data_IF_480628899405
#
_entry.id   IF_480628899405
#
_cell.length_a   1.000
_cell.length_b   1.000
_cell.length_c   1.000
_cell.angle_alpha   90.00
_cell.angle_beta   90.00
_cell.angle_gamma   90.00
#
_symmetry.space_group_name_H-M   'P 1'
#
loop_
_entity.id
_entity.type
_entity.pdbx_description
1 polymer ?
#
# COMPACT_ATOMS: atom_id res chain seq x y z
N UNK A 1 -5.03 80.46 -51.89
CA UNK A 1 -5.97 79.99 -51.55
C UNK A 1 -5.34 78.73 -52.46
N UNK A 2 -5.18 77.20 -51.99
CA UNK A 2 -4.84 76.06 -52.76
C UNK A 2 -5.69 74.89 -51.51
N UNK A 3 -6.43 74.56 -52.87
CA UNK A 3 -6.23 72.89 -53.14
C UNK A 3 -7.34 72.81 -54.25
N UNK A 4 -7.59 71.48 -54.92
CA UNK A 4 -7.46 70.37 -54.56
C UNK A 4 -6.71 69.34 -55.72
N UNK A 5 -6.48 68.23 -55.25
CA UNK A 5 -6.39 66.83 -55.79
C UNK A 5 -5.18 66.09 -56.60
N UNK A 6 -4.70 65.32 -56.25
CA UNK A 6 -4.05 64.19 -56.96
C UNK A 6 -2.25 63.85 -57.26
N UNK A 7 -2.45 62.67 -56.81
CA UNK A 7 -1.22 61.82 -57.48
C UNK A 7 0.17 61.87 -56.83
N UNK A 8 0.27 61.20 -55.94
CA UNK A 8 1.44 59.65 -56.90
C UNK A 8 1.33 58.43 -55.23
N UNK A 9 1.23 57.18 -55.72
CA UNK A 9 1.81 55.95 -55.39
C UNK A 9 2.98 56.21 -54.92
N UNK A 10 3.45 55.94 -53.66
CA UNK A 10 4.91 54.87 -53.90
C UNK A 10 4.60 54.62 -52.06
N UNK A 11 4.60 52.85 -52.64
CA UNK A 11 4.71 51.57 -50.82
C UNK A 11 5.78 52.31 -50.12
N UNK A 12 5.46 51.65 -48.69
CA UNK A 12 6.63 51.07 -47.80
C UNK A 12 5.77 50.42 -46.92
N UNK A 13 6.54 49.23 -47.59
CA UNK A 13 5.40 47.94 -46.15
C UNK A 13 6.28 48.22 -44.97
N UNK A 14 5.62 47.83 -43.61
CA UNK A 14 6.13 47.78 -42.75
C UNK A 14 4.80 46.61 -41.84
N UNK A 15 5.69 45.54 -42.40
CA UNK A 15 4.93 43.95 -41.39
C UNK A 15 5.35 43.79 -40.24
N UNK A 16 3.78 44.07 -39.74
CA UNK A 16 3.26 43.66 -38.59
C UNK A 16 3.80 42.25 -38.58
N UNK A 17 4.82 41.95 -37.89
CA UNK A 17 4.86 40.38 -37.67
C UNK A 17 4.04 40.13 -36.00
N UNK A 18 2.66 39.53 -36.60
CA UNK A 18 1.90 39.10 -35.17
C UNK A 18 2.24 37.80 -35.02
N UNK A 19 3.43 37.54 -33.83
CA UNK A 19 3.20 36.38 -33.21
C UNK A 19 2.45 36.07 -32.96
N UNK A 20 1.91 34.64 -33.36
CA UNK A 20 0.95 34.13 -32.61
C UNK A 20 1.79 32.98 -32.17
N UNK A 21 1.66 33.56 -30.68
CA UNK A 21 1.79 32.57 -29.41
C UNK A 21 1.08 31.74 -29.46
N UNK A 22 1.12 30.44 -30.24
CA UNK A 22 -0.53 29.42 -30.05
C UNK A 22 0.56 28.94 -29.00
N UNK A 23 -0.40 29.12 -27.61
CA UNK A 23 -0.80 28.42 -26.26
C UNK A 23 -1.39 26.75 -26.48
N UNK A 24 -0.44 26.25 -26.53
CA UNK A 24 -0.59 24.64 -26.86
C UNK A 24 -1.19 24.57 -24.98
N UNK A 25 -2.47 24.90 -24.85
CA UNK A 25 -3.07 24.19 -23.61
C UNK A 25 -2.96 22.48 -23.67
N UNK A 26 -1.82 22.06 -22.86
CA UNK A 26 -1.74 21.10 -22.93
C UNK A 26 -2.31 20.48 -21.39
N UNK A 27 -3.98 19.98 -21.68
CA UNK A 27 -4.69 19.55 -21.11
C UNK A 27 -4.12 18.59 -20.12
N UNK A 28 -3.56 19.02 -19.09
CA UNK A 28 -3.52 17.94 -17.68
C UNK A 28 -4.55 17.13 -17.42
N UNK A 29 -4.90 16.39 -18.13
CA UNK A 29 -5.77 15.05 -17.80
C UNK A 29 -5.80 14.84 -16.05
N UNK A 30 -6.71 15.31 -15.43
CA UNK A 30 -6.91 15.40 -14.03
C UNK A 30 -6.01 14.02 -13.64
N UNK A 31 -5.16 13.67 -13.16
CA UNK A 31 -4.93 12.34 -12.55
C UNK A 31 -6.00 12.28 -11.32
N UNK A 32 -6.67 10.94 -12.25
CA UNK A 32 -8.40 10.31 -11.60
C UNK A 32 -7.61 9.77 -10.51
N UNK A 33 -7.75 10.65 -9.19
CA UNK A 33 -7.51 9.77 -7.88
C UNK A 33 -7.49 8.77 -8.00
N UNK A 34 -7.17 8.00 -8.55
CA UNK A 34 -7.45 6.40 -8.40
C UNK A 34 -7.61 5.99 -7.13
N UNK A 35 -8.66 5.24 -7.39
CA UNK A 35 -9.21 4.26 -5.84
C UNK A 35 -8.33 4.19 -5.10
N UNK A 36 -8.20 4.80 -3.87
CA UNK A 36 -6.91 4.19 -2.81
C UNK A 36 -6.43 2.69 -2.46
N UNK A 37 -8.01 1.62 -2.97
CA UNK A 37 -7.41 0.69 -3.22
C UNK A 37 -6.31 0.12 -4.93
N UNK A 38 -6.82 0.89 -4.95
CA UNK A 38 -5.58 0.60 -6.84
C UNK A 38 -4.09 1.40 -6.47
N UNK A 39 -4.40 2.40 -5.48
CA UNK A 39 -3.28 2.75 -5.33
C UNK A 39 -2.11 1.87 -4.46
N UNK A 40 -2.78 1.28 -3.63
CA UNK A 40 -2.43 0.50 -2.58
C UNK A 40 -1.79 -0.78 -3.23
N UNK A 41 -2.62 -1.19 -4.15
CA UNK A 41 -2.26 -2.42 -5.07
C UNK A 41 -0.80 -2.40 -5.88
N UNK A 42 -0.82 -0.67 -6.38
CA UNK A 42 0.15 -0.36 -7.32
C UNK A 42 1.18 -0.29 -6.30
N UNK A 43 1.44 0.88 -5.63
CA UNK A 43 2.28 1.11 -4.81
C UNK A 43 2.68 -0.30 -3.98
N UNK A 44 2.18 -1.01 -3.65
CA UNK A 44 2.37 -2.35 -2.90
C UNK A 44 3.36 -3.37 -3.65
N UNK A 45 3.16 -3.20 -5.26
CA UNK A 45 3.36 -3.86 -6.15
C UNK A 45 5.48 -3.23 -6.48
N UNK A 46 5.27 -1.80 -6.29
CA UNK A 46 6.41 -1.19 -6.44
C UNK A 46 7.17 -0.84 -4.73
N UNK A 47 6.39 -1.50 -4.58
CA UNK A 47 7.20 -1.40 -2.46
C UNK A 47 6.97 -0.11 -1.74
N UNK A 48 6.00 0.31 -2.11
CA UNK A 48 6.15 2.12 -1.72
C UNK A 48 6.90 2.81 -1.91
N UNK A 49 6.83 3.30 -2.86
CA UNK A 49 7.47 4.23 -3.12
C UNK A 49 7.79 5.73 -2.57
N UNK A 50 8.49 6.62 -2.32
CA UNK A 50 8.50 8.01 -1.40
C UNK A 50 7.44 8.86 -2.12
N UNK A 51 6.33 8.69 -2.90
CA UNK A 51 5.51 9.57 -3.43
C UNK A 51 4.21 9.85 -2.62
N UNK A 52 3.49 10.93 -2.68
CA UNK A 52 2.38 11.22 -2.03
C UNK A 52 1.51 10.52 -2.19
N UNK A 53 1.19 10.18 -2.97
CA UNK A 53 0.22 9.10 -3.36
C UNK A 53 0.41 7.49 -2.69
N UNK A 54 1.32 7.36 -2.71
CA UNK A 54 2.13 6.08 -1.97
C UNK A 54 2.07 6.60 -0.79
N UNK A 55 2.35 7.13 -0.13
CA UNK A 55 2.66 7.42 1.33
C UNK A 55 0.90 7.42 1.72
N UNK A 56 -0.05 8.17 0.97
CA UNK A 56 -1.04 8.04 1.16
C UNK A 56 -2.24 6.71 1.17
N UNK A 57 -1.73 5.62 0.44
CA UNK A 57 -1.82 4.66 0.32
C UNK A 57 -1.24 3.59 1.40
N UNK A 58 -0.01 3.82 2.34
CA UNK A 58 0.34 3.12 2.78
C UNK A 58 -0.11 3.05 4.36
N UNK A 59 -0.67 4.14 4.55
CA UNK A 59 -1.38 4.83 5.58
C UNK A 59 -2.81 4.36 5.59
N UNK A 60 -3.73 4.14 4.45
CA UNK A 60 -5.10 3.45 4.48
C UNK A 60 -4.88 2.25 4.70
N UNK A 61 -3.82 1.68 4.04
CA UNK A 61 -3.23 -0.22 4.22
C UNK A 61 -3.28 -0.38 5.61
N UNK A 62 -2.33 0.83 6.66
CA UNK A 62 -1.81 0.56 7.93
C UNK A 62 -3.52 0.89 8.26
N UNK A 63 -3.69 1.94 8.69
CA UNK A 63 -5.15 1.99 8.85
C UNK A 63 -6.24 1.08 8.73
N UNK A 64 -6.57 0.23 8.22
CA UNK A 64 -7.33 -0.94 7.87
C UNK A 64 -7.27 -2.02 8.41
N UNK A 65 -5.97 -2.21 9.30
CA UNK A 65 -5.02 -3.33 9.63
C UNK A 65 -5.01 -3.19 11.39
N UNK A 66 -5.00 -1.87 11.23
CA UNK A 66 -4.49 -0.94 13.01
C UNK A 66 -5.71 -0.29 13.34
N UNK A 67 -6.06 -0.19 14.61
CA UNK A 67 -6.42 -0.95 15.42
C UNK A 67 -8.16 -1.99 15.23
N UNK A 68 -8.36 -2.94 16.10
CA UNK A 68 -9.62 -3.85 15.73
C UNK A 68 -11.02 -2.76 15.52
N UNK A 69 -11.83 -2.66 14.41
CA UNK A 69 -11.76 -3.86 13.83
C UNK A 69 -10.94 -3.82 12.57
N UNK A 70 -10.02 -5.44 12.54
CA UNK A 70 -9.41 -5.30 11.42
C UNK A 70 -9.72 -5.50 9.80
N UNK A 71 -9.99 -5.20 9.05
CA UNK A 71 -10.20 -5.30 7.43
C UNK A 71 -9.08 -5.80 6.72
N UNK A 72 -9.28 -6.87 5.67
CA UNK A 72 -8.23 -7.01 4.72
C UNK A 72 -7.37 -5.62 4.08
N UNK A 73 -6.66 -5.83 4.28
CA UNK A 73 -5.56 -4.57 3.36
C UNK A 73 -6.20 -4.34 1.96
N UNK A 74 -6.03 -5.39 1.32
CA UNK A 74 -5.97 -5.15 0.13
C UNK A 74 -7.50 -5.46 -0.27
N UNK A 75 -8.34 -4.59 -0.87
CA UNK A 75 -9.66 -4.71 -1.40
C UNK A 75 -9.59 -5.00 -3.04
N UNK A 76 -9.76 -6.15 -3.64
CA UNK A 76 -9.32 -5.82 -4.97
C UNK A 76 -10.55 -5.57 -5.79
N UNK A 77 -11.33 -5.98 -5.36
CA UNK A 77 -12.75 -5.69 -6.23
C UNK A 77 -13.22 -4.39 -5.44
N UNK A 78 -12.60 -3.37 -5.52
CA UNK A 78 -12.45 -2.13 -5.51
C UNK A 78 -11.42 -1.35 -6.46
N UNK A 79 -10.96 -1.86 -7.10
CA UNK A 79 -10.01 -1.37 -7.99
C UNK A 79 -10.09 -1.99 -9.19
N UNK A 80 -10.85 -1.82 -10.35
CA UNK A 80 -11.21 -2.17 -11.35
C UNK A 80 -10.55 -1.86 -12.58
N UNK A 81 -8.57 -2.53 -12.54
CA UNK A 81 -7.77 -1.74 -13.56
C UNK A 81 -8.25 -2.65 -14.78
N UNK A 82 -9.33 -2.47 -15.14
CA UNK A 82 -9.65 -2.48 -16.83
C UNK A 82 -10.23 -3.77 -16.89
N UNK A 83 -10.46 -4.90 -15.96
CA UNK A 83 -11.36 -5.95 -16.15
C UNK A 83 -12.40 -6.14 -14.83
N UNK A 84 -13.09 -6.61 -15.17
CA UNK A 84 -14.57 -6.89 -14.09
C UNK A 84 -14.00 -8.12 -13.06
N UNK A 85 -13.32 -7.59 -12.46
CA UNK A 85 -13.21 -8.47 -10.86
C UNK A 85 -14.59 -8.31 -10.32
N UNK A 86 -15.77 -9.18 -10.24
CA UNK A 86 -16.83 -9.37 -9.56
C UNK A 86 -16.22 -9.97 -8.19
N UNK A 87 -16.75 -8.99 -7.12
CA UNK A 87 -16.86 -9.05 -5.87
C UNK A 87 -17.33 -10.22 -5.13
N UNK A 88 -17.44 -9.86 -3.58
CA UNK A 88 -17.10 -11.25 -2.86
C UNK A 88 -18.15 -12.26 -3.06
N UNK A 89 -19.37 -11.97 -3.74
CA UNK A 89 -20.25 -12.36 -4.56
C UNK A 89 -20.56 -13.02 -6.02
N UNK A 90 -19.65 -12.30 -6.82
CA UNK A 90 -19.18 -13.12 -8.51
C UNK A 90 -19.17 -14.63 -8.51
N UNK A 91 -20.21 -14.94 -8.83
CA UNK A 91 -19.83 -16.91 -8.95
C UNK A 91 -18.85 -16.76 -10.29
N UNK A 92 -18.20 -16.41 -10.67
CA UNK A 92 -17.07 -17.09 -11.20
C UNK A 92 -15.66 -17.02 -10.76
N UNK A 93 -14.48 -17.81 -11.72
CA UNK A 93 -12.94 -17.94 -10.85
C UNK A 93 -12.59 -16.16 -10.97
N UNK A 94 -11.94 -15.62 -10.10
CA UNK A 94 -11.66 -14.34 -10.09
C UNK A 94 -10.09 -15.06 -10.51
N UNK A 95 -9.70 -14.91 -11.91
CA UNK A 95 -8.60 -15.14 -12.79
C UNK A 95 -7.74 -13.80 -12.67
N UNK A 96 -7.01 -13.68 -11.37
CA UNK A 96 -5.87 -12.18 -11.38
C UNK A 96 -4.98 -12.53 -12.60
N UNK A 97 -4.47 -11.75 -12.73
CA UNK A 97 -3.33 -11.96 -13.51
C UNK A 97 -1.77 -12.61 -12.07
N UNK A 98 -0.87 -13.72 -12.53
CA UNK A 98 -0.25 -14.19 -11.56
C UNK A 98 0.28 -13.18 -10.92
N UNK A 99 0.82 -11.83 -11.53
CA UNK A 99 1.81 -10.74 -10.89
C UNK A 99 0.90 -10.24 -9.66
N UNK A 100 -0.50 -10.32 -10.00
CA UNK A 100 -1.70 -9.31 -8.88
C UNK A 100 -1.32 -10.56 -7.41
N UNK A 101 -1.97 -11.76 -7.91
CA UNK A 101 -1.74 -12.38 -6.91
C UNK A 101 -0.73 -13.01 -6.19
N UNK A 102 0.72 -12.83 -6.94
CA UNK A 102 2.24 -12.91 -6.17
C UNK A 102 2.30 -11.88 -5.38
N UNK A 103 1.61 -10.36 -5.89
CA UNK A 103 1.44 -9.41 -4.63
C UNK A 103 0.93 -9.13 -3.73
N UNK A 104 -0.36 -9.78 -4.02
CA UNK A 104 -1.59 -9.77 -2.89
C UNK A 104 -0.72 -11.14 -1.79
N UNK A 105 -0.50 -12.47 -2.27
CA UNK A 105 0.09 -13.76 -1.26
C UNK A 105 1.52 -13.26 -0.77
N UNK A 106 1.67 -12.07 -1.40
CA UNK A 106 3.19 -11.82 -0.44
C UNK A 106 3.06 -10.89 0.66
N UNK A 107 1.40 -10.97 1.08
CA UNK A 107 1.05 -9.92 2.45
C UNK A 107 1.04 -10.58 3.21
N UNK A 108 1.84 -10.27 4.53
CA UNK A 108 1.73 -11.38 6.02
C UNK A 108 1.40 -10.11 6.95
N UNK A 109 0.46 -10.55 7.93
CA UNK A 109 -0.07 -9.72 8.44
C UNK A 109 0.14 -10.24 10.18
N UNK A 110 0.85 -10.27 11.20
CA UNK A 110 0.86 -10.52 12.19
C UNK A 110 0.58 -9.70 13.71
N UNK A 111 -0.50 -9.91 14.21
CA UNK A 111 -1.36 -9.34 14.90
C UNK A 111 -0.59 -9.95 16.62
N UNK A 112 -0.26 -9.36 16.95
CA UNK A 112 0.87 -10.18 18.32
C UNK A 112 0.09 -9.43 19.60
N UNK A 113 -0.03 -10.41 20.36
CA UNK A 113 -0.53 -9.89 21.75
C UNK A 113 0.03 -10.99 22.52
N UNK A 114 1.44 -10.97 23.38
CA UNK A 114 2.09 -11.96 24.05
C UNK A 114 2.06 -11.35 25.13
N UNK A 115 2.18 -12.70 26.11
CA UNK A 115 2.89 -12.10 27.56
C UNK A 115 3.67 -13.00 28.29
N UNK A 116 4.64 -12.75 28.84
CA UNK A 116 5.45 -13.92 29.53
C UNK A 116 5.52 -13.67 30.84
N UNK A 117 5.08 -14.66 32.22
CA UNK A 117 5.56 -14.19 33.61
C UNK A 117 6.28 -14.75 33.90
N UNK A 118 7.59 -14.81 34.37
CA UNK A 118 7.99 -16.02 35.22
C UNK A 118 7.91 -15.47 36.89
N UNK A 119 8.03 -16.44 37.70
CA UNK A 119 7.34 -16.78 39.08
C UNK A 119 8.17 -17.65 39.76
N UNK A 120 9.17 -18.32 40.59
CA UNK A 120 9.45 -18.92 41.47
C UNK A 120 9.51 -20.13 40.22
N UNK A 121 10.66 -20.18 39.25
CA UNK A 121 10.83 -21.10 38.29
C UNK A 121 10.19 -21.33 36.62
N UNK A 122 8.76 -21.66 37.61
CA UNK A 122 7.75 -21.60 36.69
C UNK A 122 7.51 -20.06 35.77
N UNK A 123 7.14 -20.82 34.28
CA UNK A 123 6.42 -19.45 33.18
C UNK A 123 5.32 -19.45 32.68
N UNK A 124 4.49 -18.72 33.08
CA UNK A 124 3.09 -18.78 32.21
C UNK A 124 3.38 -17.74 31.43
N UNK A 125 2.79 -18.24 29.84
CA UNK A 125 2.61 -17.97 28.70
C UNK A 125 1.46 -17.80 28.28
N UNK A 126 0.99 -16.28 28.10
CA UNK A 126 -0.59 -15.65 27.48
C UNK A 126 0.08 -15.27 25.57
N UNK A 127 -0.12 -16.30 24.90
CA UNK A 127 -0.17 -15.58 23.62
C UNK A 127 -1.60 -15.77 22.90
N UNK A 128 -2.08 -14.81 22.35
CA UNK A 128 -3.62 -14.66 21.63
C UNK A 128 -3.09 -14.12 20.39
N UNK A 129 -2.31 -14.43 19.87
CA UNK A 129 -1.48 -13.30 18.17
C UNK A 129 -2.02 -14.55 17.27
N UNK A 130 -2.07 -13.42 16.22
CA UNK A 130 -3.02 -14.15 14.81
C UNK A 130 -2.00 -13.62 13.73
N UNK A 131 -2.18 -14.72 12.72
CA UNK A 131 -1.55 -14.60 11.50
C UNK A 131 -2.43 -14.22 10.72
N UNK A 132 -2.76 -13.26 9.97
CA UNK A 132 -3.41 -13.08 8.78
C UNK A 132 -2.72 -12.87 7.03
N UNK A 133 -3.79 -13.46 6.52
CA UNK A 133 -2.98 -13.70 5.19
C UNK A 133 -4.04 -14.02 3.84
N UNK A 134 -3.98 -13.94 2.90
CA UNK A 134 -4.79 -13.98 1.89
C UNK A 134 -4.46 -15.92 1.67
N UNK A 135 -5.82 -16.72 0.69
CA UNK A 135 -5.57 -17.68 0.40
C UNK A 135 -5.21 -17.90 -1.07
N UNK A 136 -5.21 -18.79 -1.80
CA UNK A 136 -5.45 -18.96 -3.22
C UNK A 136 -6.25 -18.39 -4.03
N UNK A 137 -7.53 -18.43 -2.81
CA UNK A 137 -9.12 -17.73 -3.43
C UNK A 137 -9.05 -16.64 -3.80
N UNK A 138 -8.21 -15.64 -2.82
CA UNK A 138 -8.43 -14.16 -2.48
C UNK A 138 -8.86 -14.33 -1.43
N UNK A 139 -9.39 -15.04 -0.94
CA UNK A 139 -10.22 -14.74 0.72
C UNK A 139 -8.97 -14.28 2.15
N UNK A 140 -9.12 -13.41 2.30
CA UNK A 140 -8.64 -13.10 3.99
C UNK A 140 -8.68 -13.95 4.51
N UNK A 141 -8.03 -14.44 5.63
CA UNK A 141 -8.26 -15.40 6.77
C UNK A 141 -7.17 -14.83 7.82
N UNK A 142 -7.69 -14.78 9.08
CA UNK A 142 -6.94 -14.95 10.50
C UNK A 142 -7.00 -16.31 10.85
N UNK A 143 -5.66 -16.42 10.97
CA UNK A 143 -5.08 -18.26 11.77
C UNK A 143 -4.75 -17.55 13.30
N UNK A 144 -4.89 -18.56 13.95
CA UNK A 144 -3.81 -18.79 15.16
C UNK A 144 -2.77 -18.67 14.90
N UNK A 145 -1.74 -18.15 15.54
CA UNK A 145 -0.29 -18.21 15.48
C UNK A 145 0.33 -18.71 17.28
N UNK A 146 1.73 -19.32 16.90
CA UNK A 146 2.13 -19.19 18.43
C UNK A 146 4.00 -17.90 17.95
N UNK A 147 3.93 -17.53 18.72
CA UNK A 147 4.91 -16.33 18.58
C UNK A 147 6.39 -17.22 18.84
N UNK A 148 6.39 -17.98 19.57
CA UNK A 148 7.49 -19.09 19.27
C UNK A 148 7.61 -19.80 18.07
N UNK A 149 7.11 -19.85 17.45
CA UNK A 149 6.57 -20.26 15.63
C UNK A 149 6.80 -19.45 14.74
N UNK A 150 6.93 -18.27 15.10
CA UNK A 150 7.18 -17.16 14.36
C UNK A 150 8.68 -16.68 13.51
N UNK A 151 8.71 -16.62 12.32
CA UNK A 151 10.04 -16.72 11.78
C UNK A 151 10.70 -15.53 11.82
N UNK A 152 12.36 -15.47 12.12
CA UNK A 152 12.77 -14.60 12.33
C UNK A 152 12.66 -13.14 12.34
N UNK A 153 12.12 -13.00 11.09
CA UNK A 153 11.82 -11.73 10.22
C UNK A 153 10.86 -10.80 11.75
N UNK A 154 9.44 -11.61 11.94
CA UNK A 154 8.96 -10.71 13.61
C UNK A 154 9.69 -10.42 14.37
N UNK A 155 10.52 -11.01 15.06
CA UNK A 155 11.75 -10.70 15.99
C UNK A 155 12.17 -10.03 15.74
N UNK A 156 13.49 -9.41 14.37
CA UNK A 156 14.14 -8.64 14.14
C UNK A 156 13.03 -6.99 13.81
N UNK A 157 11.78 -7.42 13.25
CA UNK A 157 11.37 -6.53 13.08
C UNK A 157 10.44 -5.61 14.14
N UNK A 158 10.33 -6.51 15.29
CA UNK A 158 9.59 -5.82 16.50
C UNK A 158 11.27 -5.14 17.62
N UNK A 159 11.68 -6.06 17.27
CA UNK A 159 13.27 -5.83 18.21
C UNK A 159 12.76 -6.52 19.53
N UNK A 160 12.58 -7.26 19.11
CA UNK A 160 11.94 -8.46 20.16
C UNK A 160 13.00 -9.50 20.50
N UNK A 161 13.76 -9.92 21.46
CA UNK A 161 14.83 -10.90 21.51
C UNK A 161 14.14 -12.52 21.51
N UNK A 162 14.19 -13.27 20.31
CA UNK A 162 13.84 -13.73 19.97
C UNK A 162 14.12 -15.33 20.92
N UNK A 163 14.85 -15.35 21.82
CA UNK A 163 15.06 -16.35 22.88
C UNK A 163 14.64 -15.76 24.10
N UNK A 164 14.06 -14.85 24.33
CA UNK A 164 12.90 -14.45 25.21
C UNK A 164 11.90 -15.45 25.62
N UNK A 165 11.06 -15.71 24.11
CA UNK A 165 10.24 -16.10 23.44
C UNK A 165 10.35 -18.03 23.53
N UNK A 166 11.36 -18.53 22.81
CA UNK A 166 11.47 -19.84 21.97
C UNK A 166 11.95 -20.72 23.56
N UNK A 167 12.74 -20.29 24.53
CA UNK A 167 13.28 -20.76 25.54
C UNK A 167 12.78 -20.00 27.01
N UNK A 168 11.33 -19.11 26.42
CA UNK A 168 10.74 -18.93 27.91
C UNK A 168 11.58 -18.01 29.19
N UNK A 169 12.51 -17.40 28.45
CA UNK A 169 13.81 -16.84 29.41
C UNK A 169 12.96 -15.41 29.88
N UNK A 170 13.00 -15.71 31.48
CA UNK A 170 12.56 -14.00 32.28
C UNK A 170 11.28 -13.95 31.80
N UNK A 171 10.72 -12.78 31.84
CA UNK A 171 8.96 -12.12 31.57
C UNK A 171 9.48 -11.42 30.75
N UNK A 172 8.37 -11.44 30.07
CA UNK A 172 8.36 -10.40 28.46
C UNK A 172 7.32 -9.65 29.12
N UNK A 173 7.10 -8.05 29.44
CA UNK A 173 5.98 -7.38 29.46
C UNK A 173 5.15 -7.55 27.95
N UNK A 174 4.06 -7.18 28.27
CA UNK A 174 2.86 -7.18 26.94
C UNK A 174 3.61 -6.52 25.87
N UNK A 175 4.07 -7.58 24.88
CA UNK A 175 4.62 -7.92 23.61
C UNK A 175 3.13 -7.52 22.43
N UNK A 176 2.77 -6.11 22.28
CA UNK A 176 1.31 -6.27 21.18
C UNK A 176 1.62 -5.07 20.04
N UNK A 177 0.91 -5.42 18.74
CA UNK A 177 1.36 -4.23 18.00
C UNK A 177 0.93 -5.28 16.83
N UNK A 178 1.15 -4.54 15.72
CA UNK A 178 0.84 -5.24 14.45
C UNK A 178 2.05 -5.03 13.76
N UNK A 179 2.68 -6.23 13.32
CA UNK A 179 3.68 -6.44 12.10
C UNK A 179 3.16 -6.76 10.94
N UNK A 180 3.11 -5.79 9.64
CA UNK A 180 3.26 -5.58 8.36
C UNK A 180 4.12 -6.29 7.49
N UNK A 181 4.07 -7.65 6.93
CA UNK A 181 5.25 -7.68 5.75
C UNK A 181 4.65 -7.66 4.38
N UNK A 182 5.62 -7.19 3.54
CA UNK A 182 4.66 -7.36 1.65
C UNK A 182 5.84 -7.31 1.17
N UNK A 183 5.75 -7.96 0.11
CA UNK A 183 6.83 -8.58 -1.21
C UNK A 183 6.53 -7.39 -2.70
N UNK A 184 7.39 -7.18 -2.93
CA UNK A 184 7.12 -6.51 -4.50
C UNK A 184 7.17 -7.47 -5.31
N UNK A 185 6.97 -6.54 -6.57
CA UNK A 185 6.98 -7.48 -7.91
C UNK A 185 8.17 -7.88 -8.23
N UNK A 186 9.57 -7.52 -7.79
CA UNK A 186 10.44 -7.87 -7.87
C UNK A 186 11.67 -9.10 -6.78
N UNK A 187 10.48 -9.32 -5.86
CA UNK A 187 10.55 -10.30 -4.74
C UNK A 187 11.36 -9.31 -3.51
N UNK A 188 11.48 -8.23 -3.16
CA UNK A 188 11.90 -7.86 -2.26
C UNK A 188 11.20 -7.57 -1.34
N UNK A 189 11.41 -8.08 -0.07
CA UNK A 189 10.42 -8.23 1.01
C UNK A 189 10.71 -6.54 1.93
N UNK A 190 9.51 -5.60 2.45
CA UNK A 190 9.63 -4.34 3.35
C UNK A 190 8.13 -4.85 4.28
N UNK A 191 8.84 -4.26 5.46
CA UNK A 191 8.43 -4.43 6.96
C UNK A 191 8.14 -3.06 7.70
N UNK A 192 6.71 -3.27 7.97
CA UNK A 192 6.53 -2.19 9.25
C UNK A 192 5.70 -2.46 10.41
N UNK A 193 6.84 -2.54 12.07
CA UNK A 193 6.06 -2.31 12.66
C UNK A 193 5.29 -1.65 13.55
N UNK A 194 3.79 -1.75 14.03
CA UNK A 194 3.07 -1.06 14.76
C UNK A 194 2.92 -0.94 16.08
N UNK A 195 3.65 -0.25 16.50
CA UNK A 195 3.18 -0.83 18.08
C UNK A 195 1.80 0.22 18.60
N UNK A 196 1.17 -0.30 19.72
CA UNK A 196 -0.39 0.07 20.34
C UNK A 196 -0.58 -0.74 21.68
#
# INVERSE_FOLDING_TARGET
MSNPAQQRLISHRATALAAALAAIALSTVPAKAYPIDCAILLCLAGGFPASSECMAAKAEMIRRVTPWPIEPPLQLWRCPMGSPFSGPSGSGPQILPPEVVAVRDGIEIYHIIYGQRRHDGTTEVSDRSRLGRYDGSGAFTWVQTRMREAPDWVFSASGMPRNAVLVELGSVRLWRGLLLRWRDHQGNFSEEWIRY
#
